data_IF_554163861821
#
_entry.id   IF_554163861821
#
_cell.length_a   1.000
_cell.length_b   1.000
_cell.length_c   1.000
_cell.angle_alpha   90.00
_cell.angle_beta   90.00
_cell.angle_gamma   90.00
#
_symmetry.space_group_name_H-M   'P 1'
#
loop_
_entity.id
_entity.type
_entity.pdbx_description
1 polymer ?
#
# COMPACT_ATOMS: atom_id res chain seq x y z
N UNK A 1 11.66 10.54 0.23
CA UNK A 1 10.26 11.39 -0.91
C UNK A 1 8.66 11.21 -0.11
N UNK A 2 7.74 11.57 0.37
CA UNK A 2 6.34 11.42 0.31
C UNK A 2 5.24 11.81 -0.77
N UNK A 3 4.41 11.10 -0.79
CA UNK A 3 3.97 12.13 -2.28
C UNK A 3 2.13 11.00 -1.34
N UNK A 4 1.28 12.11 -1.60
CA UNK A 4 -0.39 11.75 -1.83
C UNK A 4 -1.05 12.01 -2.79
N UNK A 5 -1.67 11.31 -2.89
CA UNK A 5 -2.28 11.73 -4.35
C UNK A 5 -4.08 11.11 -4.10
N UNK A 6 -5.29 12.06 -4.12
CA UNK A 6 -6.56 11.61 -3.93
C UNK A 6 -6.89 10.80 -5.05
N UNK A 7 -8.04 10.14 -5.23
CA UNK A 7 -8.59 9.67 -6.24
C UNK A 7 -7.58 9.09 -7.20
N UNK A 8 -6.84 8.23 -6.69
CA UNK A 8 -5.85 7.67 -7.64
C UNK A 8 -6.17 6.92 -8.33
N UNK A 9 -7.06 5.93 -7.91
CA UNK A 9 -8.13 4.44 -8.72
C UNK A 9 -8.87 5.16 -8.88
N UNK A 10 -9.89 4.47 -9.60
CA UNK A 10 -11.22 4.73 -10.01
C UNK A 10 -12.17 3.31 -9.23
N UNK A 11 -13.66 3.75 -8.85
CA UNK A 11 -14.23 3.37 -8.22
C UNK A 11 -14.35 1.45 -8.75
N UNK A 12 -14.23 1.57 -9.75
CA UNK A 12 -13.95 0.15 -10.83
C UNK A 12 -12.71 -0.85 -10.58
N UNK A 13 -12.22 0.19 -10.66
CA UNK A 13 -10.32 -0.61 -10.08
C UNK A 13 -10.57 -0.72 -8.60
N UNK A 14 -11.15 -0.32 -7.46
CA UNK A 14 -11.27 -0.52 -6.43
C UNK A 14 -11.66 -1.60 -5.87
N UNK A 15 -12.88 -2.08 -7.22
CA UNK A 15 -14.29 -3.10 -6.80
C UNK A 15 -12.88 -4.53 -7.06
N UNK A 16 -12.22 -4.17 -7.64
CA UNK A 16 -11.73 -5.59 -8.68
C UNK A 16 -11.02 -5.42 -7.76
N UNK A 17 -9.62 -4.68 -7.45
CA UNK A 17 -8.85 -5.30 -6.17
C UNK A 17 -9.20 -5.65 -5.30
N UNK A 18 -10.41 -5.07 -4.89
CA UNK A 18 -11.42 -5.37 -3.25
C UNK A 18 -11.39 -6.71 -2.99
N UNK A 19 -12.21 -7.42 -4.34
CA UNK A 19 -12.64 -8.82 -4.59
C UNK A 19 -11.29 -9.20 -4.92
N UNK A 20 -10.19 -9.69 -5.57
CA UNK A 20 -8.94 -10.27 -5.51
C UNK A 20 -8.28 -10.67 -4.15
N UNK A 21 -8.70 -9.44 -3.19
CA UNK A 21 -8.38 -9.67 -1.55
C UNK A 21 -8.72 -10.62 -0.77
N UNK A 22 -10.37 -10.49 -1.09
CA UNK A 22 -11.46 -11.36 -0.77
C UNK A 22 -11.33 -13.35 -0.86
N UNK A 23 -10.21 -13.51 -1.53
CA UNK A 23 -9.87 -14.25 -2.55
C UNK A 23 -8.24 -15.15 -2.07
N UNK A 24 -7.47 -13.95 -2.09
CA UNK A 24 -5.99 -14.56 -1.13
C UNK A 24 -5.16 -13.07 -1.21
N UNK A 25 -4.18 -13.50 -0.09
CA UNK A 25 -3.76 -12.52 0.37
C UNK A 25 -2.24 -13.03 0.63
N UNK A 26 -1.64 -13.37 -0.94
CA UNK A 26 -0.32 -13.86 -1.68
C UNK A 26 0.35 -12.35 -2.22
N UNK A 27 1.89 -12.66 -2.30
CA UNK A 27 2.52 -11.66 -2.17
C UNK A 27 1.68 -11.74 -4.31
N UNK A 28 1.93 -11.00 -4.94
CA UNK A 28 1.48 -11.10 -6.48
C UNK A 28 2.96 -10.42 -6.64
N UNK A 29 3.87 -10.70 -7.43
CA UNK A 29 5.10 -10.66 -7.39
C UNK A 29 5.05 -9.32 -9.05
N UNK A 30 5.46 -8.13 -8.79
CA UNK A 30 5.39 -6.54 -9.88
C UNK A 30 6.12 -7.85 -12.12
N UNK A 31 6.90 -8.39 -11.68
CA UNK A 31 7.41 -8.83 -12.49
C UNK A 31 6.23 -10.10 -13.35
N UNK A 32 5.06 -10.64 -12.15
CA UNK A 32 4.27 -11.45 -12.98
C UNK A 32 2.91 -10.53 -12.85
N UNK A 33 2.42 -9.74 -12.38
CA UNK A 33 1.47 -9.34 -12.33
C UNK A 33 0.54 -8.49 -13.66
N UNK A 34 -0.81 -8.82 -13.93
CA UNK A 34 -1.65 -8.67 -14.78
C UNK A 34 -2.61 -7.84 -14.37
N UNK A 35 -3.36 -7.47 -15.11
CA UNK A 35 -4.58 -7.18 -15.00
C UNK A 35 -4.61 -5.43 -14.61
N UNK A 36 -5.18 -5.27 -13.65
CA UNK A 36 -5.79 -4.39 -12.52
C UNK A 36 -4.77 -3.74 -12.14
N UNK A 37 -3.79 -4.72 -11.25
CA UNK A 37 -2.64 -4.60 -10.23
C UNK A 37 -1.75 -4.37 -11.05
N UNK A 38 -1.34 -4.58 -12.40
CA UNK A 38 -0.27 -3.80 -13.40
C UNK A 38 -0.49 -2.83 -13.95
N UNK A 39 -1.85 -2.56 -14.04
CA UNK A 39 -2.14 -1.41 -14.48
C UNK A 39 -1.81 0.04 -13.98
N UNK A 40 -2.20 0.08 -12.25
CA UNK A 40 -1.91 0.56 -11.12
C UNK A 40 -0.44 0.68 -11.19
N UNK A 41 0.31 -0.21 -11.02
CA UNK A 41 1.70 -0.46 -10.70
C UNK A 41 2.65 0.54 -11.61
N UNK A 42 2.33 0.38 -13.13
CA UNK A 42 2.59 1.66 -14.11
C UNK A 42 2.41 3.09 -14.12
N UNK A 43 1.38 3.50 -13.45
CA UNK A 43 0.88 4.85 -12.95
C UNK A 43 1.52 5.02 -11.78
N UNK A 44 1.83 4.29 -10.75
CA UNK A 44 2.84 4.65 -9.93
C UNK A 44 4.25 5.02 -10.29
N UNK A 45 4.57 3.80 -11.00
CA UNK A 45 6.00 3.99 -11.51
C UNK A 45 6.25 4.92 -12.37
N UNK A 46 5.39 5.71 -12.99
CA UNK A 46 5.56 6.80 -13.58
C UNK A 46 6.10 8.11 -12.52
N UNK A 47 5.68 8.10 -11.30
CA UNK A 47 6.11 8.82 -10.52
C UNK A 47 7.65 8.46 -10.23
N UNK A 48 7.84 7.33 -9.48
CA UNK A 48 8.69 6.66 -8.55
C UNK A 48 10.16 6.23 -10.06
N UNK A 49 9.64 6.29 -11.74
CA UNK A 49 10.75 5.96 -12.73
C UNK A 49 11.92 5.18 -11.96
N UNK A 50 11.66 4.22 -11.41
CA UNK A 50 12.68 3.00 -11.24
C UNK A 50 12.37 1.80 -11.81
N UNK A 51 13.66 1.12 -12.37
CA UNK A 51 13.29 -0.44 -12.78
C UNK A 51 13.03 -1.22 -11.36
N UNK A 52 11.52 -1.89 -11.03
CA UNK A 52 11.46 -2.30 -9.85
C UNK A 52 12.13 -4.02 -9.32
N UNK A 53 13.09 -4.06 -8.10
CA UNK A 53 14.00 -5.05 -7.55
C UNK A 53 12.61 -6.21 -8.37
N UNK A 54 13.29 -7.76 -8.39
CA UNK A 54 12.95 -8.45 -9.05
C UNK A 54 11.95 -9.32 -7.66
N UNK A 55 12.23 -9.02 -6.56
CA UNK A 55 11.58 -9.62 -5.21
C UNK A 55 10.41 -8.32 -4.96
N UNK A 56 9.99 -7.25 -6.11
CA UNK A 56 9.28 -6.09 -5.80
C UNK A 56 7.78 -7.10 -6.07
N UNK A 57 6.57 -6.71 -4.88
CA UNK A 57 5.52 -7.09 -4.99
C UNK A 57 4.38 -6.28 -4.67
N UNK A 58 3.02 -7.18 -5.01
CA UNK A 58 1.63 -6.07 -4.53
C UNK A 58 1.19 -7.01 -3.80
N UNK A 59 0.46 -6.82 -2.51
CA UNK A 59 -0.31 -7.60 -1.64
C UNK A 59 -1.46 -6.75 -1.37
N UNK A 60 -3.01 -7.32 -0.99
CA UNK A 60 -4.05 -6.83 -0.64
C UNK A 60 -4.10 -7.58 1.04
N UNK A 61 -4.12 -6.11 1.77
CA UNK A 61 -4.07 -6.57 2.94
C UNK A 61 -4.77 -6.23 4.25
N UNK A 62 -5.60 -6.96 5.34
CA UNK A 62 -6.47 -6.64 5.92
C UNK A 62 -5.90 -7.22 7.86
N UNK A 63 -5.13 -6.01 8.25
CA UNK A 63 -4.11 -6.83 9.43
C UNK A 63 -4.85 -5.45 10.27
N UNK A 64 -5.77 -6.20 11.46
CA UNK A 64 -6.54 -5.32 12.76
C UNK A 64 -5.18 -4.93 13.25
N UNK A 65 -4.12 -5.68 13.42
CA UNK A 65 -3.05 -5.20 14.50
C UNK A 65 -2.67 -4.03 14.51
N UNK A 66 -2.87 -3.25 13.10
CA UNK A 66 -1.69 -2.19 12.59
C UNK A 66 -0.41 -2.76 12.36
N UNK A 67 0.38 -1.59 12.63
CA UNK A 67 1.81 -2.12 12.19
C UNK A 67 2.45 -0.80 12.97
N UNK A 68 3.60 -1.10 13.92
CA UNK A 68 4.32 -0.22 14.87
C UNK A 68 5.38 0.71 13.96
N UNK A 69 6.12 1.65 14.59
CA UNK A 69 6.52 2.39 13.71
C UNK A 69 8.03 1.53 13.19
N UNK A 70 8.35 1.35 12.16
CA UNK A 70 8.94 0.84 11.42
C UNK A 70 9.68 1.34 9.70
N UNK A 71 10.26 0.68 9.02
CA UNK A 71 10.68 1.60 8.11
C UNK A 71 10.11 0.22 6.70
N UNK A 72 10.12 0.28 5.71
CA UNK A 72 9.98 -0.68 4.78
C UNK A 72 11.20 -1.56 4.57
N UNK A 73 12.30 -0.53 4.16
CA UNK A 73 13.51 -1.69 3.78
C UNK A 73 13.96 -1.62 5.44
N UNK A 74 15.07 -3.09 5.42
CA UNK A 74 15.91 -3.09 6.18
C UNK A 74 16.50 -4.62 6.33
N UNK A 75 17.14 -4.66 7.89
CA UNK A 75 17.61 -6.28 7.47
C UNK A 75 16.73 -7.09 8.42
N UNK A 76 16.08 -6.27 9.15
CA UNK A 76 15.41 -7.34 9.97
C UNK A 76 14.06 -7.99 9.42
N UNK A 77 13.77 -7.14 8.33
CA UNK A 77 12.15 -7.76 7.56
C UNK A 77 12.72 -8.25 6.29
N UNK A 78 13.99 -8.95 5.97
CA UNK A 78 14.84 -8.83 5.08
C UNK A 78 14.21 -8.13 3.26
N UNK A 79 14.09 -6.97 3.19
CA UNK A 79 13.73 -5.85 2.46
C UNK A 79 14.69 -5.16 1.84
N UNK A 80 16.17 -5.12 2.41
CA UNK A 80 16.96 -4.12 1.92
C UNK A 80 17.00 -4.24 0.34
N UNK A 81 16.39 -4.58 -0.59
CA UNK A 81 16.44 -4.41 -2.03
C UNK A 81 15.34 -3.32 -2.30
N UNK A 82 14.37 -3.15 -1.23
CA UNK A 82 13.07 -2.31 -1.26
C UNK A 82 13.38 -0.63 -1.25
N UNK A 83 12.54 0.04 -2.75
CA UNK A 83 13.25 1.81 -2.82
C UNK A 83 11.65 2.50 -2.13
N UNK A 84 10.85 1.99 -2.17
CA UNK A 84 9.37 2.69 -2.37
C UNK A 84 8.35 1.71 -1.73
N UNK A 85 7.78 2.22 -0.99
CA UNK A 85 6.25 1.74 -0.18
C UNK A 85 4.89 2.38 -0.45
N UNK A 86 4.00 1.91 -1.03
CA UNK A 86 2.74 2.40 -1.47
C UNK A 86 1.57 1.78 -0.93
N UNK A 87 0.57 2.56 -0.37
CA UNK A 87 -0.74 2.14 0.38
C UNK A 87 -1.76 2.93 -0.65
N UNK A 88 -2.77 1.86 -0.88
CA UNK A 88 -3.74 2.71 -1.24
C UNK A 88 -5.07 1.58 -0.59
N UNK A 89 -5.48 3.07 0.31
CA UNK A 89 -6.80 2.66 0.88
C UNK A 89 -8.17 2.16 0.11
N UNK A 90 -8.83 0.71 -0.22
CA UNK A 90 -9.65 0.30 -0.37
C UNK A 90 -11.16 0.25 0.35
N UNK A 91 -10.94 0.17 1.85
CA UNK A 91 -12.02 0.30 2.53
C UNK A 91 -13.20 1.36 2.47
N UNK A 92 -14.02 1.62 2.41
CA UNK A 92 -14.45 3.18 2.94
C UNK A 92 -14.49 3.09 4.17
N UNK A 93 -14.39 4.64 5.00
CA UNK A 93 -13.62 5.13 6.62
C UNK A 93 -15.20 5.04 6.91
N UNK A 94 -16.21 4.34 6.97
CA UNK A 94 -17.20 4.03 7.55
C UNK A 94 -17.61 2.43 8.20
N UNK A 95 -16.26 1.26 7.29
CA UNK A 95 -16.38 0.63 7.45
C UNK A 95 -15.33 0.14 8.60
N UNK A 96 -14.66 0.74 9.47
CA UNK A 96 -13.36 0.62 10.21
C UNK A 96 -13.03 1.83 11.16
N UNK A 97 -12.63 1.21 12.36
CA UNK A 97 -11.97 2.33 13.42
C UNK A 97 -10.99 2.06 13.51
N UNK A 98 -10.23 3.38 13.68
CA UNK A 98 -8.40 3.40 13.91
C UNK A 98 -8.26 3.01 12.45
N UNK A 99 -6.77 2.45 12.50
CA UNK A 99 -5.95 2.09 11.52
C UNK A 99 -5.71 3.55 10.71
N UNK A 100 -5.01 4.63 11.75
CA UNK A 100 -4.59 5.84 11.15
C UNK A 100 -3.06 5.39 10.27
N UNK A 101 -2.79 6.43 9.65
CA UNK A 101 -1.46 6.07 9.08
C UNK A 101 -0.80 7.27 9.51
N UNK A 102 0.55 6.80 10.21
CA UNK A 102 1.25 8.36 10.58
C UNK A 102 2.63 8.30 9.82
N UNK A 103 3.07 9.37 9.88
CA UNK A 103 4.93 9.46 9.47
C UNK A 103 4.59 10.11 10.92
N UNK A 104 6.18 10.51 10.56
CA UNK A 104 6.86 11.20 12.12
C UNK A 104 5.99 12.63 12.58
N UNK A 105 5.96 13.65 11.17
CA UNK A 105 5.06 14.87 11.25
C UNK A 105 4.50 14.97 11.70
N UNK A 106 3.11 13.55 11.35
CA UNK A 106 1.23 13.58 11.73
C UNK A 106 1.10 12.92 11.06
N UNK A 107 -0.45 12.81 11.29
CA UNK A 107 -1.58 12.08 10.91
C UNK A 107 -1.51 12.23 9.34
N UNK A 108 -1.76 11.18 8.39
CA UNK A 108 -2.30 11.14 6.84
C UNK A 108 -3.77 11.09 6.89
N UNK A 109 -4.12 12.05 6.33
CA UNK A 109 -5.65 11.77 5.88
C UNK A 109 -5.68 10.78 4.63
N UNK A 110 -5.88 9.50 5.20
CA UNK A 110 -5.73 8.99 4.06
C UNK A 110 -7.46 8.50 3.80
N UNK A 111 -7.58 8.95 2.50
CA UNK A 111 -9.22 8.89 1.77
C UNK A 111 -9.12 7.50 0.82
N UNK A 112 -10.57 6.73 0.51
CA UNK A 112 -10.87 5.99 -0.10
C UNK A 112 -9.85 6.31 -1.17
N UNK A 113 -9.01 5.38 -2.27
CA UNK A 113 -8.80 5.25 -3.59
C UNK A 113 -7.54 6.14 -3.41
N UNK A 114 -7.17 6.68 -2.42
CA UNK A 114 -5.83 7.54 -2.43
C UNK A 114 -4.89 6.81 -2.11
N UNK A 115 -3.63 7.19 -3.07
CA UNK A 115 -2.69 7.04 -2.86
C UNK A 115 -1.61 7.34 -1.66
N UNK A 116 -1.39 6.67 -1.17
CA UNK A 116 0.06 7.52 -0.22
C UNK A 116 1.06 6.45 -0.62
N UNK A 117 2.18 7.09 -1.15
CA UNK A 117 3.56 6.39 -1.62
C UNK A 117 4.99 7.33 -1.07
N UNK A 118 5.57 6.67 -0.03
CA UNK A 118 7.11 7.39 0.25
C UNK A 118 8.11 6.37 0.10
N UNK A 119 9.77 6.64 -0.01
CA UNK A 119 11.03 5.82 0.07
C UNK A 119 10.82 4.89 1.45
N UNK A 120 11.62 4.18 0.90
CA UNK A 120 11.77 2.70 1.95
C UNK A 120 11.95 3.30 3.19
N UNK A 121 12.66 4.34 3.57
CA UNK A 121 13.83 4.50 4.47
C UNK A 121 13.03 5.40 5.32
N UNK A 122 11.48 5.85 5.26
CA UNK A 122 10.59 7.00 5.83
C UNK A 122 9.81 5.85 6.70
N UNK A 123 10.49 6.71 8.36
CA UNK A 123 9.23 5.81 8.97
C UNK A 123 7.95 5.84 9.19
N UNK A 124 6.99 5.23 9.24
CA UNK A 124 6.07 5.48 9.05
C UNK A 124 4.81 4.32 10.53
N UNK A 125 3.52 4.47 10.64
CA UNK A 125 3.06 3.63 11.60
C UNK A 125 1.72 3.35 11.27
N UNK A 126 0.90 2.42 11.50
CA UNK A 126 -0.58 2.32 11.22
C UNK A 126 -1.26 1.93 12.49
N UNK A 127 -1.92 2.83 13.46
CA UNK A 127 -2.40 2.30 14.94
C UNK A 127 -3.64 0.85 14.75
N UNK A 128 -3.57 0.02 15.22
CA UNK A 128 -4.62 -1.04 15.54
C UNK A 128 -6.05 -0.44 15.32
N UNK A 129 -6.76 -1.28 14.61
CA UNK A 129 -8.23 -1.11 14.27
C UNK A 129 -9.14 -2.15 14.13
N UNK A 130 -10.40 -1.94 14.24
CA UNK A 130 -11.42 -2.74 14.33
C UNK A 130 -12.25 -2.19 13.30
N UNK A 131 -13.37 -3.55 12.60
CA UNK A 131 -13.68 -3.37 11.25
C UNK A 131 -13.20 -4.13 9.56
N UNK A 132 -13.27 -3.88 8.56
CA UNK A 132 -12.86 -3.92 7.51
C UNK A 132 -12.00 -3.08 6.91
N UNK A 133 -10.53 -2.54 7.44
CA UNK A 133 -9.51 -1.73 6.47
C UNK A 133 -9.10 -3.05 5.68
N UNK A 134 -9.37 -2.26 4.51
CA UNK A 134 -8.20 -3.05 3.24
C UNK A 134 -7.62 -2.26 2.10
N UNK A 135 -6.51 -2.82 2.22
CA UNK A 135 -5.72 -1.87 1.21
C UNK A 135 -4.87 -2.69 0.66
N UNK A 136 -4.20 -1.80 -0.59
CA UNK A 136 -3.44 -2.50 -1.69
C UNK A 136 -2.24 -2.18 -1.50
N UNK A 137 -1.09 -2.91 -1.19
CA UNK A 137 0.34 -2.39 -1.00
C UNK A 137 1.24 -2.41 -2.12
N UNK A 138 2.23 -1.68 -2.54
CA UNK A 138 3.37 -2.38 -3.22
C UNK A 138 4.68 -1.66 -2.81
N UNK A 139 5.43 -2.93 -2.55
CA UNK A 139 6.87 -2.92 -2.34
C UNK A 139 7.66 -2.80 -3.54
N UNK A 140 8.53 -2.10 -3.91
CA UNK A 140 9.37 -2.34 -4.72
C UNK A 140 10.64 -1.80 -5.07
#
# INVERSE_FOLDING_TARGET
MKTYIDDFISEEERAEVFSIGESSRSKIYISECTGVVRSIFERINKISKIDPHERGYARVEHLTRGHEWHKDTGTDNAMSWCSFGCSILLSDPKDFEGGDFHYREGKVDQKTKSLVMHSSDVEHLVTKHSGKRVVLLYFF
#
